data_IF_119645699603
#
_entry.id   IF_119645699603
#
_cell.length_a   1.000
_cell.length_b   1.000
_cell.length_c   1.000
_cell.angle_alpha   90.00
_cell.angle_beta   90.00
_cell.angle_gamma   90.00
#
_symmetry.space_group_name_H-M   'P 1'
#
loop_
_entity.id
_entity.type
_entity.pdbx_description
1 polymer ?
#
# COMPACT_ATOMS: atom_id res chain seq x y z
N UNK A 1 18.34 5.82 19.02
CA UNK A 1 16.81 7.16 18.61
C UNK A 1 15.55 6.42 19.15
N UNK A 2 14.49 7.04 19.27
CA UNK A 2 12.92 6.28 19.82
C UNK A 2 12.40 6.39 18.55
N UNK A 3 11.46 5.24 18.35
CA UNK A 3 10.49 4.95 16.83
C UNK A 3 9.64 4.10 17.73
N UNK A 4 8.72 3.80 17.19
CA UNK A 4 7.28 2.96 17.31
C UNK A 4 7.66 1.63 17.07
N UNK A 5 8.62 1.31 16.39
CA UNK A 5 9.01 -0.18 15.90
C UNK A 5 10.57 -0.35 14.69
N UNK A 6 10.79 -0.99 14.79
CA UNK A 6 11.50 -1.49 13.34
C UNK A 6 11.25 -2.46 12.92
N UNK A 7 11.51 -2.88 11.61
CA UNK A 7 11.38 -3.90 10.67
C UNK A 7 12.57 -3.97 10.22
N UNK A 8 12.91 -5.62 10.09
CA UNK A 8 14.30 -5.73 9.65
C UNK A 8 13.79 -7.05 8.46
N UNK A 9 14.12 -6.60 7.18
CA UNK A 9 14.11 -8.07 6.39
C UNK A 9 15.05 -8.48 5.36
N UNK A 10 15.36 -9.41 5.08
CA UNK A 10 15.64 -9.84 3.40
C UNK A 10 15.37 -9.06 2.52
N UNK A 11 16.40 -9.34 1.40
CA UNK A 11 15.60 -8.47 0.25
C UNK A 11 14.02 -9.06 -0.13
N UNK A 12 13.79 -10.48 -0.14
CA UNK A 12 13.05 -10.95 -0.64
C UNK A 12 11.69 -9.97 0.19
N UNK A 13 11.64 -9.90 1.65
CA UNK A 13 11.17 -9.08 2.23
C UNK A 13 10.81 -7.68 1.87
N UNK A 14 11.76 -7.08 1.28
CA UNK A 14 11.73 -5.34 0.88
C UNK A 14 10.45 -5.17 0.37
N UNK A 15 9.57 -5.70 -0.26
CA UNK A 15 8.43 -5.70 -1.02
C UNK A 15 7.51 -5.81 -0.15
N UNK A 16 7.14 -6.04 1.06
CA UNK A 16 6.45 -6.35 2.47
C UNK A 16 5.84 -4.93 3.08
N UNK A 17 6.43 -5.68 4.30
CA UNK A 17 5.69 -4.18 5.03
C UNK A 17 7.00 -3.23 5.41
N UNK A 18 8.07 -3.75 5.26
CA UNK A 18 9.15 -2.64 5.11
C UNK A 18 8.65 -1.74 4.17
N UNK A 19 8.47 -2.11 2.84
CA UNK A 19 8.03 -1.53 1.64
C UNK A 19 7.02 -0.02 2.10
N UNK A 20 6.03 -0.59 2.58
CA UNK A 20 4.76 0.36 3.13
C UNK A 20 5.08 1.24 4.33
N UNK A 21 6.28 1.34 5.16
CA UNK A 21 7.31 1.68 5.60
C UNK A 21 8.03 2.62 5.30
N UNK A 22 8.51 2.66 4.08
CA UNK A 22 8.92 3.87 2.84
C UNK A 22 10.93 2.85 3.08
N UNK A 23 10.42 1.85 3.02
CA UNK A 23 11.97 0.85 2.71
C UNK A 23 11.93 0.74 0.96
N UNK A 24 12.99 0.74 0.46
CA UNK A 24 13.69 0.69 -0.74
C UNK A 24 12.93 -1.00 -1.14
N UNK A 25 12.71 -1.00 -2.56
CA UNK A 25 12.60 -2.35 -2.78
C UNK A 25 14.18 -2.98 -3.25
N UNK A 26 14.35 -3.63 -3.08
CA UNK A 26 15.84 -4.83 -3.07
C UNK A 26 15.58 -5.76 -3.97
N UNK A 27 16.69 -5.92 -5.24
CA UNK A 27 16.17 -7.07 -5.80
C UNK A 27 16.91 -7.91 -4.99
N UNK A 28 16.28 -9.32 -5.25
CA UNK A 28 16.27 -10.81 -4.49
C UNK A 28 17.53 -11.43 -4.92
N UNK A 29 18.35 -10.93 -5.85
CA UNK A 29 19.89 -11.46 -5.95
C UNK A 29 20.81 -10.80 -5.43
N UNK A 30 20.31 -9.40 -4.90
CA UNK A 30 21.45 -8.99 -3.98
C UNK A 30 21.47 -9.01 -2.48
N UNK A 31 22.39 -9.78 -2.01
CA UNK A 31 22.87 -10.01 -0.42
C UNK A 31 23.05 -8.65 0.45
N UNK A 32 21.94 -8.38 0.81
CA UNK A 32 21.66 -7.50 1.79
C UNK A 32 20.81 -7.65 3.15
N UNK A 33 20.61 -6.97 3.87
CA UNK A 33 19.75 -6.96 4.61
C UNK A 33 19.52 -5.46 5.29
N UNK A 34 18.11 -5.21 5.40
CA UNK A 34 17.35 -3.90 5.24
C UNK A 34 16.44 -3.92 6.61
N UNK A 35 16.52 -2.75 7.27
CA UNK A 35 16.97 -1.99 8.53
C UNK A 35 15.82 -1.13 8.16
N UNK A 36 13.80 -0.89 8.68
CA UNK A 36 13.39 0.40 7.87
C UNK A 36 12.82 0.96 9.74
N UNK A 37 13.26 1.83 10.50
CA UNK A 37 12.35 2.42 11.06
C UNK A 37 10.81 2.99 11.07
N UNK A 38 10.07 2.71 12.15
CA UNK A 38 8.74 2.84 12.06
C UNK A 38 8.33 3.94 13.00
N UNK A 39 8.02 5.53 12.35
CA UNK A 39 7.72 6.78 13.35
C UNK A 39 8.50 7.06 13.97
N UNK A 40 9.72 7.16 13.54
CA UNK A 40 10.94 7.66 13.91
C UNK A 40 11.25 8.81 14.14
N UNK A 41 11.29 9.23 15.70
CA UNK A 41 11.50 10.74 16.29
C UNK A 41 12.74 11.12 16.40
N UNK A 42 13.75 11.16 15.03
CA UNK A 42 15.03 11.46 15.17
C UNK A 42 15.43 12.10 13.77
N UNK A 43 16.44 12.98 13.60
CA UNK A 43 16.62 13.56 12.53
C UNK A 43 16.85 12.67 11.34
N UNK A 44 17.40 11.00 11.80
CA UNK A 44 18.13 10.47 10.89
C UNK A 44 16.71 9.59 10.79
N UNK A 45 16.16 8.98 10.26
CA UNK A 45 14.88 8.56 10.19
C UNK A 45 14.84 7.18 8.94
N UNK A 46 15.67 7.87 8.01
CA UNK A 46 15.81 6.84 6.58
C UNK A 46 16.16 5.37 6.72
N UNK A 47 15.44 4.12 5.84
CA UNK A 47 15.79 2.93 5.68
C UNK A 47 17.52 2.87 5.78
N UNK A 48 17.92 1.56 5.90
CA UNK A 48 19.50 1.43 5.68
C UNK A 48 19.58 -0.22 5.07
N UNK A 49 20.24 -0.40 4.22
CA UNK A 49 20.44 -1.31 3.32
C UNK A 49 21.79 -1.36 4.01
N UNK A 50 22.43 -2.99 4.65
CA UNK A 50 23.11 -3.34 5.34
C UNK A 50 24.17 -4.06 4.34
N UNK A 51 25.43 -4.48 3.81
CA UNK A 51 26.09 -6.01 4.00
C UNK A 51 25.31 -7.26 4.57
N UNK A 52 25.53 -8.03 4.08
CA UNK A 52 25.27 -9.68 4.80
C UNK A 52 25.72 -10.10 5.79
N UNK A 53 27.39 -9.77 5.76
CA UNK A 53 27.50 -9.90 7.28
C UNK A 53 27.35 -8.89 8.65
N UNK A 54 26.53 -7.58 8.23
CA UNK A 54 26.14 -6.98 9.48
C UNK A 54 25.39 -7.83 10.32
N UNK A 55 25.43 -7.41 11.52
CA UNK A 55 24.89 -7.88 12.94
C UNK A 55 24.13 -6.30 13.19
N UNK A 56 22.69 -6.45 13.21
CA UNK A 56 21.89 -5.33 14.05
C UNK A 56 21.19 -5.67 15.50
N UNK A 57 21.98 -4.45 16.40
CA UNK A 57 21.56 -4.88 17.78
C UNK A 57 20.52 -4.09 18.03
N UNK A 58 19.23 -4.00 18.98
CA UNK A 58 18.53 -3.48 19.43
C UNK A 58 18.47 -4.01 20.63
N UNK A 59 18.28 -2.68 21.58
CA UNK A 59 18.21 -2.84 22.85
C UNK A 59 16.31 -2.03 23.49
N UNK A 60 16.01 -2.96 24.31
CA UNK A 60 14.85 -2.33 24.29
C UNK A 60 14.26 -1.60 25.33
N UNK A 61 14.39 -0.09 25.14
CA UNK A 61 14.47 0.53 26.17
C UNK A 61 13.51 0.83 27.47
N UNK A 62 13.08 1.66 28.11
CA UNK A 62 12.37 1.62 29.21
C UNK A 62 10.96 3.08 28.30
N UNK A 63 9.91 2.77 27.59
CA UNK A 63 9.19 3.73 26.90
C UNK A 63 8.07 3.76 28.01
N UNK A 64 7.27 4.14 28.01
CA UNK A 64 5.87 4.32 28.89
C UNK A 64 4.99 2.86 29.09
N UNK A 65 5.19 1.87 28.30
CA UNK A 65 4.19 0.74 28.46
C UNK A 65 4.51 -0.05 28.62
N UNK A 66 6.07 -0.71 29.06
CA UNK A 66 6.46 -1.95 29.25
C UNK A 66 7.74 -2.27 27.76
N UNK A 67 7.47 -3.46 28.26
CA UNK A 67 8.54 -3.71 26.92
C UNK A 67 8.37 -3.59 25.41
N UNK A 68 8.74 -4.51 24.61
CA UNK A 68 8.31 -4.55 22.72
C UNK A 68 7.78 -5.69 22.71
N UNK A 69 7.10 -6.17 21.61
CA UNK A 69 6.67 -7.36 20.95
C UNK A 69 7.44 -7.38 19.82
N UNK A 70 8.14 -8.97 19.00
CA UNK A 70 8.78 -9.31 18.49
C UNK A 70 7.60 -10.22 17.46
N UNK A 71 7.59 -9.41 15.74
CA UNK A 71 6.89 -10.53 15.04
C UNK A 71 7.42 -10.63 13.60
N UNK A 72 7.03 -12.07 13.97
CA UNK A 72 8.07 -12.86 13.25
C UNK A 72 7.01 -13.39 11.47
N UNK A 73 7.25 -12.92 10.98
CA UNK A 73 6.39 -13.22 9.43
C UNK A 73 4.62 -13.15 9.80
N UNK A 74 4.59 -12.20 10.65
CA UNK A 74 3.17 -11.86 11.01
C UNK A 74 2.17 -13.17 11.65
N UNK A 75 3.11 -14.31 12.06
CA UNK A 75 2.92 -15.28 12.56
C UNK A 75 3.03 -15.50 14.02
N UNK A 76 4.12 -15.75 13.94
CA UNK A 76 4.68 -15.84 15.42
C UNK A 76 4.94 -14.53 16.26
N UNK A 77 4.66 -14.42 17.45
CA UNK A 77 5.23 -13.44 18.45
C UNK A 77 6.26 -13.65 18.88
N UNK A 78 6.15 -13.00 19.93
CA UNK A 78 7.20 -13.12 21.54
C UNK A 78 7.23 -11.70 21.92
N UNK A 79 6.86 -11.70 23.58
CA UNK A 79 7.11 -10.75 24.37
C UNK A 79 8.47 -10.56 24.81
N UNK A 80 9.41 -9.57 24.22
CA UNK A 80 10.21 -8.66 24.92
C UNK A 80 10.51 -7.52 25.94
N UNK A 81 11.16 -8.09 27.14
CA UNK A 81 11.26 -6.97 28.43
C UNK A 81 11.86 -5.73 28.47
N UNK A 82 12.11 -4.96 29.16
CA UNK A 82 12.79 -4.06 28.91
C UNK A 82 14.39 -4.28 29.16
N UNK A 83 14.87 -3.88 28.51
CA UNK A 83 17.00 -4.07 28.78
C UNK A 83 17.34 -5.43 27.79
N UNK A 84 15.92 -5.72 27.29
CA UNK A 84 16.41 -7.23 26.39
C UNK A 84 17.07 -6.71 25.29
N UNK A 85 18.22 -7.36 24.74
CA UNK A 85 19.12 -7.24 23.53
C UNK A 85 18.67 -8.46 22.35
N UNK A 86 18.69 -7.90 21.26
CA UNK A 86 17.91 -8.62 20.02
C UNK A 86 18.82 -8.28 19.12
N UNK A 87 19.06 -9.61 18.72
CA UNK A 87 20.72 -9.57 17.56
C UNK A 87 19.63 -10.23 16.40
N UNK A 88 20.10 -9.54 15.52
CA UNK A 88 19.35 -9.93 14.26
C UNK A 88 20.86 -9.96 13.55
N UNK A 89 21.27 -11.24 12.28
CA UNK A 89 22.18 -11.92 11.54
C UNK A 89 21.53 -12.42 10.44
N UNK A 90 22.23 -12.83 9.59
CA UNK A 90 22.06 -13.67 8.03
C UNK A 90 22.44 -14.77 9.17
N UNK A 91 21.34 -15.68 8.94
CA UNK A 91 21.97 -17.11 8.99
C UNK A 91 22.11 -18.16 8.19
N UNK A 92 23.46 -18.78 8.55
CA UNK A 92 23.89 -19.83 7.62
C UNK A 92 23.45 -20.84 6.81
N UNK A 93 22.33 -21.07 6.90
CA UNK A 93 21.55 -21.88 6.25
C UNK A 93 20.41 -20.83 5.55
N UNK A 94 20.31 -20.76 4.29
CA UNK A 94 19.11 -19.81 3.47
C UNK A 94 18.10 -20.64 3.55
N UNK A 95 16.83 -19.80 3.35
CA UNK A 95 15.42 -20.63 3.00
C UNK A 95 15.45 -21.14 2.03
N UNK A 96 15.26 -21.86 1.43
CA UNK A 96 14.90 -22.61 -0.33
C UNK A 96 13.57 -22.19 -0.51
N UNK A 97 12.97 -21.36 -1.70
CA UNK A 97 12.09 -21.02 -2.17
C UNK A 97 11.27 -22.03 -3.31
N UNK A 98 10.78 -22.84 -3.40
CA UNK A 98 10.18 -23.55 -4.88
C UNK A 98 9.38 -22.39 -5.65
N UNK A 99 10.07 -22.46 -7.13
CA UNK A 99 8.96 -21.69 -7.13
C UNK A 99 8.66 -22.41 -8.75
N UNK A 100 7.38 -21.80 -9.01
CA UNK A 100 6.64 -23.00 -10.18
C UNK A 100 6.40 -22.26 -11.53
N UNK A 101 6.94 -20.82 -11.52
CA UNK A 101 6.99 -19.42 -12.35
C UNK A 101 8.11 -19.06 -12.21
N UNK A 102 8.74 -18.87 -13.79
CA UNK A 102 9.87 -18.62 -13.74
C UNK A 102 10.04 -16.87 -14.21
N UNK A 103 8.95 -16.30 -13.89
CA UNK A 103 8.25 -14.85 -14.56
C UNK A 103 9.40 -13.85 -13.53
N UNK A 104 10.16 -13.24 -14.48
CA UNK A 104 10.97 -11.94 -13.54
C UNK A 104 10.47 -11.31 -13.06
N UNK A 105 11.38 -10.76 -11.84
CA UNK A 105 11.00 -9.91 -10.73
C UNK A 105 10.62 -8.80 -11.09
N UNK A 106 11.00 -8.02 -12.25
CA UNK A 106 9.74 -6.77 -12.45
C UNK A 106 8.79 -7.13 -13.09
N UNK A 107 8.18 -8.09 -13.29
CA UNK A 107 7.02 -8.48 -13.73
C UNK A 107 6.01 -8.77 -12.81
N UNK A 108 6.98 -9.21 -11.70
CA UNK A 108 6.27 -9.50 -10.41
C UNK A 108 5.68 -8.70 -9.40
N UNK A 109 7.12 -7.64 -9.47
CA UNK A 109 6.87 -6.01 -9.32
C UNK A 109 5.60 -5.58 -9.78
N UNK A 110 5.51 -5.67 -11.16
CA UNK A 110 3.96 -4.82 -11.39
C UNK A 110 2.92 -5.17 -10.85
N UNK A 111 2.70 -6.76 -11.21
CA UNK A 111 1.50 -7.22 -11.14
C UNK A 111 1.40 -6.82 -10.15
N UNK A 112 2.11 -7.00 -8.84
CA UNK A 112 2.20 -6.74 -6.98
C UNK A 112 2.08 -5.04 -6.70
N UNK A 113 2.20 -4.09 -7.53
CA UNK A 113 1.99 -2.77 -6.95
C UNK A 113 0.85 -2.23 -8.26
N UNK A 114 0.50 -2.74 -9.34
CA UNK A 114 -0.47 -2.29 -10.15
C UNK A 114 0.13 -1.07 -10.81
N UNK A 115 1.56 -1.48 -11.24
CA UNK A 115 2.39 -0.38 -11.85
C UNK A 115 1.81 -0.31 -13.61
N UNK A 116 1.52 1.03 -13.78
CA UNK A 116 1.35 1.16 -15.21
C UNK A 116 2.56 0.68 -16.31
N UNK A 117 2.12 -0.24 -17.25
CA UNK A 117 3.06 -1.02 -18.13
C UNK A 117 3.20 -0.07 -19.22
N UNK A 118 2.11 0.67 -19.74
CA UNK A 118 2.55 1.76 -20.37
C UNK A 118 2.77 3.12 -20.07
N UNK A 119 3.99 3.93 -20.91
CA UNK A 119 4.70 4.95 -20.74
C UNK A 119 3.52 6.30 -20.70
N UNK A 120 3.51 6.95 -20.34
CA UNK A 120 3.08 7.95 -19.63
C UNK A 120 2.48 9.02 -21.19
N UNK A 121 3.71 8.98 -22.27
CA UNK A 121 2.91 9.41 -23.29
C UNK A 121 2.05 8.89 -24.14
N UNK A 122 1.54 6.96 -23.62
CA UNK A 122 0.72 6.40 -24.07
C UNK A 122 -0.80 6.93 -23.68
N UNK A 123 -0.84 7.07 -22.52
CA UNK A 123 -1.93 7.69 -21.75
C UNK A 123 -2.68 9.31 -21.98
N UNK A 124 -1.61 9.53 -22.91
CA UNK A 124 -2.41 10.96 -23.13
C UNK A 124 -3.72 10.69 -24.59
N UNK A 125 -3.19 9.96 -25.13
CA UNK A 125 -4.50 9.60 -25.96
C UNK A 125 -5.93 8.39 -25.59
N UNK A 126 -5.42 8.06 -24.21
CA UNK A 126 -6.40 7.16 -23.58
C UNK A 126 -7.09 8.61 -22.61
N UNK A 127 -6.37 9.72 -22.10
CA UNK A 127 -7.29 10.55 -21.62
C UNK A 127 -7.78 11.77 -22.23
N UNK A 128 -7.46 12.18 -23.63
CA UNK A 128 -8.00 12.49 -24.98
C UNK A 128 -9.46 11.48 -24.92
N UNK A 129 -9.49 10.32 -25.13
CA UNK A 129 -10.55 9.89 -25.44
C UNK A 129 -11.73 9.75 -24.24
N UNK A 130 -11.16 9.67 -23.20
CA UNK A 130 -11.92 9.57 -21.82
C UNK A 130 -12.83 10.71 -21.64
N UNK A 131 -11.98 11.69 -21.94
CA UNK A 131 -12.72 13.29 -21.49
C UNK A 131 -13.70 13.78 -23.02
N UNK A 132 -13.56 12.88 -23.90
CA UNK A 132 -14.41 12.91 -25.41
C UNK A 132 -15.49 12.59 -24.52
N UNK A 133 -15.34 11.18 -24.30
CA UNK A 133 -16.46 10.43 -23.58
C UNK A 133 -17.61 11.11 -22.86
N UNK A 134 -16.79 11.89 -21.56
CA UNK A 134 -17.60 12.25 -20.57
C UNK A 134 -17.94 13.69 -20.67
N UNK A 135 -17.65 14.75 -21.73
CA UNK A 135 -18.16 15.90 -22.77
C UNK A 135 -19.48 15.33 -23.39
N UNK A 136 -19.62 14.08 -24.05
CA UNK A 136 -20.64 13.74 -24.73
C UNK A 136 -21.77 13.60 -23.83
N UNK A 137 -21.28 12.63 -22.76
CA UNK A 137 -23.03 12.60 -21.71
C UNK A 137 -23.03 13.71 -20.59
N UNK A 138 -22.39 14.75 -20.82
CA UNK A 138 -22.56 16.12 -19.90
C UNK A 138 -23.58 17.20 -21.11
N UNK A 139 -23.90 17.14 -22.09
CA UNK A 139 -24.88 17.85 -22.87
C UNK A 139 -25.82 17.95 -22.78
N UNK A 140 -26.34 18.95 -22.38
CA UNK A 140 -27.21 19.25 -21.58
C UNK A 140 -28.71 18.49 -22.65
N UNK A 141 -29.73 17.62 -22.42
CA UNK A 141 -31.17 17.51 -23.35
C UNK A 141 -31.72 18.71 -23.13
N UNK A 142 -31.71 19.87 -24.37
CA UNK A 142 -32.37 20.69 -24.91
C UNK A 142 -33.98 19.68 -25.24
N UNK A 143 -34.84 19.97 -24.39
CA UNK A 143 -36.39 19.80 -24.73
C UNK A 143 -36.52 21.22 -25.16
N UNK A 144 -36.92 21.15 -26.74
CA UNK A 144 -38.02 21.40 -27.33
C UNK A 144 -39.56 21.57 -26.62
N UNK A 145 -39.18 22.21 -26.26
CA UNK A 145 -41.11 22.72 -25.83
C UNK A 145 -41.44 23.06 -27.10
N UNK A 146 -42.54 21.77 -27.52
CA UNK A 146 -43.82 22.50 -28.32
C UNK A 146 -44.18 21.29 -28.46
N UNK A 147 -45.68 21.07 -27.81
CA UNK A 147 -46.83 21.05 -28.73
C UNK A 147 -47.76 21.02 -26.73
N UNK A 148 -48.95 22.03 -27.38
CA UNK A 148 -50.19 21.89 -26.76
C UNK A 148 -51.25 20.95 -26.47
N UNK A 149 -51.84 20.71 -25.78
CA UNK A 149 -53.13 19.94 -25.58
C UNK A 149 -53.51 20.55 -24.13
N UNK A 150 -54.79 20.30 -24.48
CA UNK A 150 -55.79 21.18 -23.87
C UNK A 150 -56.17 20.04 -22.27
N UNK A 151 -56.60 20.81 -21.77
CA UNK A 151 -56.95 20.34 -20.47
C UNK A 151 -58.26 20.62 -20.13
N UNK A 152 -59.42 19.66 -20.43
CA UNK A 152 -60.74 19.68 -20.30
C UNK A 152 -61.47 19.93 -18.58
N UNK A 153 -61.67 20.68 -18.41
CA UNK A 153 -62.08 20.57 -16.67
C UNK A 153 -63.47 20.77 -16.88
N UNK A 154 -63.70 19.05 -15.97
CA UNK A 154 -64.49 18.29 -15.64
C UNK A 154 -64.60 19.19 -14.29
N UNK A 155 -65.83 19.60 -13.44
CA UNK A 155 -66.39 19.98 -12.56
C UNK A 155 -67.51 18.86 -12.46
N UNK A 156 -67.91 18.15 -11.35
CA UNK A 156 -68.35 17.61 -10.88
C UNK A 156 -68.78 17.38 -9.43
N UNK A 157 -69.39 18.10 -9.04
CA UNK A 157 -70.32 18.36 -7.80
C UNK A 157 -71.18 17.33 -7.13
N UNK A 158 -71.09 17.27 -5.82
CA UNK A 158 -72.14 16.45 -4.67
C UNK A 158 -71.63 15.99 -3.78
N UNK A 159 -71.51 16.13 -2.55
CA UNK A 159 -72.63 16.29 -2.05
C UNK A 159 -72.72 15.44 -0.74
N UNK A 160 -72.80 16.22 0.76
CA UNK A 160 -73.71 15.93 1.61
C UNK A 160 -72.70 14.47 2.70
N UNK A 161 -72.62 15.05 3.94
CA UNK A 161 -73.29 14.89 5.39
C UNK A 161 -72.81 13.68 5.91
N UNK A 162 -72.10 13.32 7.41
CA UNK A 162 -72.59 13.36 8.02
C UNK A 162 -71.49 13.33 9.50
#
# INVERSE_FOLDING_TARGET
FGCDGLIMSTPTGSTAYAFSCGGPVIWPEVEALLLVPVAAHALFTRPLVLGPDSCMEVVVQRAGFGGAEIWCDGRRSLDVPVGARIRVSRAERPVRLARFNEAPFASRLVRKFDLPVEGWRASSSADEAYSAEDEALHQPMVRTADESADVETRRDSSGRTS
#
